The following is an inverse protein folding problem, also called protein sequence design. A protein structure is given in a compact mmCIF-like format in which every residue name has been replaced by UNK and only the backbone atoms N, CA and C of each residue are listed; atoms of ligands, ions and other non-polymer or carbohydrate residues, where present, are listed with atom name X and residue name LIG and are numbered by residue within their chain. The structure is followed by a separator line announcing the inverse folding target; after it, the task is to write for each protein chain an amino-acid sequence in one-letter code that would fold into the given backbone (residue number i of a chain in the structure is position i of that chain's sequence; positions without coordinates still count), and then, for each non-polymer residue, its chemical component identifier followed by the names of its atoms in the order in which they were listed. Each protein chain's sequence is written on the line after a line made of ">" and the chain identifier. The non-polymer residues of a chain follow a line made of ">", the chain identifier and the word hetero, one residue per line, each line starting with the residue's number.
data_IF_804824032811
#
_entry.id   IF_804824032811
#
_cell.length_a   1.000
_cell.length_b   1.000
_cell.length_c   1.000
_cell.angle_alpha   90.00
_cell.angle_beta   90.00
_cell.angle_gamma   90.00
#
_symmetry.space_group_name_H-M   'P 1'
#
loop_
_entity.id
_entity.type
_entity.pdbx_description
1 polymer ?
#
# COMPACT_ATOMS: atom_id res chain seq x y z
N UNK A 1 -9.53 15.31 -10.88
CA UNK A 1 -8.47 15.22 -10.36
C UNK A 1 -7.24 15.78 -11.38
N UNK A 2 -6.23 16.08 -10.70
CA UNK A 2 -4.87 16.45 -11.08
C UNK A 2 -3.99 15.43 -10.95
N UNK A 3 -3.64 14.50 -11.87
CA UNK A 3 -2.78 13.66 -11.49
C UNK A 3 -1.58 14.16 -10.53
N UNK A 4 -0.80 13.68 -9.41
CA UNK A 4 0.62 13.53 -8.99
C UNK A 4 1.13 14.04 -9.59
N UNK A 5 2.22 14.86 -9.86
CA UNK A 5 3.22 14.74 -10.82
C UNK A 5 4.71 14.41 -9.85
N UNK A 6 4.64 13.71 -10.59
CA UNK A 6 6.34 12.75 -9.44
C UNK A 6 7.24 13.50 -9.79
N UNK A 7 7.92 14.25 -8.95
CA UNK A 7 8.94 15.35 -9.34
C UNK A 7 10.36 14.56 -10.19
N UNK A 8 10.97 14.98 -10.73
CA UNK A 8 12.07 14.58 -11.65
C UNK A 8 12.95 13.99 -11.27
N UNK A 9 13.78 14.66 -9.59
CA UNK A 9 14.47 14.46 -8.58
C UNK A 9 13.86 14.17 -7.17
N UNK A 10 13.16 13.20 -6.98
CA UNK A 10 12.59 12.60 -5.78
C UNK A 10 13.65 12.55 -5.01
N UNK A 11 13.50 12.98 -3.33
CA UNK A 11 13.90 12.69 -1.81
C UNK A 11 14.37 11.40 -1.81
N UNK A 12 15.07 11.02 -1.23
CA UNK A 12 14.98 9.69 -0.91
C UNK A 12 14.03 8.76 -0.64
N UNK A 13 13.56 9.74 0.19
CA UNK A 13 12.16 8.60 1.50
C UNK A 13 10.72 9.15 -0.06
N UNK A 14 10.70 9.98 -0.37
CA UNK A 14 9.68 9.53 -1.64
C UNK A 14 9.88 8.15 -2.63
N UNK A 15 11.14 8.60 -3.09
CA UNK A 15 11.19 6.92 -3.84
C UNK A 15 11.47 5.61 -3.18
N UNK A 16 11.95 6.06 -1.97
CA UNK A 16 11.26 4.54 -0.67
C UNK A 16 9.43 4.58 -0.99
N UNK A 17 8.86 5.57 -0.92
CA UNK A 17 7.79 5.14 -1.07
C UNK A 17 7.16 4.68 -2.17
N UNK A 18 7.59 5.45 -3.18
CA UNK A 18 7.36 4.77 -5.09
C UNK A 18 7.69 3.68 -5.18
N UNK A 19 8.79 3.21 -4.73
CA UNK A 19 9.27 1.96 -4.75
C UNK A 19 8.50 0.99 -4.15
N UNK A 20 7.70 1.04 -3.25
CA UNK A 20 7.09 0.14 -2.47
C UNK A 20 5.49 0.10 -3.01
N UNK A 21 4.90 1.38 -3.54
CA UNK A 21 3.53 1.47 -4.48
C UNK A 21 4.34 0.37 -5.79
N UNK A 22 4.89 0.38 -6.76
CA UNK A 22 5.57 -0.70 -7.38
C UNK A 22 5.82 -2.21 -7.07
N UNK A 23 6.44 -2.45 -5.97
CA UNK A 23 6.35 -3.68 -5.73
C UNK A 23 5.17 -4.16 -5.00
N UNK A 24 4.27 -3.52 -4.65
CA UNK A 24 2.61 -3.55 -4.61
C UNK A 24 1.76 -3.81 -4.88
N UNK A 25 2.11 -3.42 -6.65
CA UNK A 25 1.52 -3.43 -7.24
C UNK A 25 1.73 -5.14 -7.92
N UNK A 26 2.85 -5.34 -8.44
CA UNK A 26 3.45 -6.91 -8.65
C UNK A 26 3.47 -7.80 -7.43
N UNK A 27 2.87 -7.48 -6.60
CA UNK A 27 2.84 -7.85 -4.93
C UNK A 27 5.11 -9.37 -5.03
N UNK A 28 5.76 -8.14 -5.42
CA UNK A 28 6.81 -8.74 -5.08
C UNK A 28 7.60 -8.69 -3.63
N UNK A 29 7.19 -10.07 -3.11
CA UNK A 29 7.12 -9.50 -1.29
C UNK A 29 8.62 -9.73 -0.91
N UNK A 30 9.49 -10.70 -1.95
CA UNK A 30 10.97 -10.06 -1.39
C UNK A 30 11.69 -9.01 -1.53
N UNK A 31 11.04 -7.99 -2.23
CA UNK A 31 11.61 -6.34 -2.58
C UNK A 31 10.89 -5.71 -1.34
N UNK A 32 9.38 -6.18 -1.14
CA UNK A 32 8.65 -5.48 0.03
C UNK A 32 9.62 -5.91 1.15
N UNK A 33 9.81 -6.86 1.45
CA UNK A 33 10.54 -7.09 2.68
C UNK A 33 11.56 -6.60 3.56
N UNK A 34 12.53 -6.00 2.40
CA UNK A 34 13.43 -5.44 2.36
C UNK A 34 13.54 -3.81 2.87
N UNK A 35 12.28 -3.25 2.21
CA UNK A 35 12.10 -2.03 2.91
C UNK A 35 11.00 -2.16 4.14
N UNK A 36 11.26 -2.97 4.95
CA UNK A 36 11.07 -3.13 6.54
C UNK A 36 12.19 -3.34 7.42
N UNK A 37 11.92 -2.23 8.51
CA UNK A 37 12.83 -2.80 9.63
C UNK A 37 12.15 -3.90 10.13
N UNK A 38 13.28 -4.36 10.81
CA UNK A 38 13.01 -6.06 12.02
C UNK A 38 11.89 -5.46 13.08
N UNK A 39 11.61 -4.41 13.47
CA UNK A 39 10.53 -3.60 14.33
C UNK A 39 9.35 -3.21 13.72
N UNK A 40 9.13 -3.59 12.32
CA UNK A 40 7.84 -2.83 11.45
C UNK A 40 6.71 -3.21 12.08
N UNK A 41 5.69 -2.59 12.02
CA UNK A 41 4.07 -2.43 12.15
C UNK A 41 3.73 -1.69 11.10
N UNK A 42 2.50 -2.30 10.83
CA UNK A 42 1.73 -1.94 9.63
C UNK A 42 -0.12 -1.91 10.38
N UNK A 43 -0.50 -0.82 11.28
CA UNK A 43 -1.88 -0.63 11.56
C UNK A 43 -2.63 0.19 10.43
N UNK A 44 -4.43 -0.71 10.70
CA UNK A 44 -5.03 0.02 9.88
C UNK A 44 -5.95 0.99 10.52
N UNK A 45 -6.36 1.51 9.94
CA UNK A 45 -7.71 3.38 10.06
C UNK A 45 -8.96 3.28 9.90
N UNK A 46 -9.99 3.59 10.41
CA UNK A 46 -9.95 3.83 11.59
C UNK A 46 -10.22 2.30 12.11
N UNK A 47 -9.78 2.56 13.57
CA UNK A 47 -9.91 1.14 14.37
C UNK A 47 -11.07 0.91 14.79
N UNK A 48 -12.28 1.65 14.54
CA UNK A 48 -13.28 0.57 14.18
C UNK A 48 -14.01 -0.32 12.65
N UNK A 49 -13.05 -0.47 12.41
CA UNK A 49 -12.86 -1.54 11.38
C UNK A 49 -12.50 -3.16 12.34
N UNK A 50 -11.96 -3.19 13.74
CA UNK A 50 -11.26 -4.06 14.01
C UNK A 50 -10.36 -5.03 13.37
N UNK A 51 -9.47 -4.53 12.71
CA UNK A 51 -8.41 -4.79 12.06
C UNK A 51 -7.15 -4.54 12.92
N UNK A 52 -6.47 -5.82 13.68
CA UNK A 52 -5.63 -5.77 14.37
C UNK A 52 -4.18 -5.34 13.64
N UNK A 53 -3.72 -5.05 14.33
CA UNK A 53 -1.89 -4.21 13.88
C UNK A 53 -1.51 -5.85 13.63
N UNK A 54 -0.30 -5.62 12.68
CA UNK A 54 0.38 -6.46 11.86
C UNK A 54 1.72 -6.48 11.95
N UNK A 55 2.61 -7.19 12.59
CA UNK A 55 4.49 -6.78 12.59
C UNK A 55 4.72 -7.32 11.36
N UNK A 56 6.28 -7.21 10.93
CA UNK A 56 6.95 -7.46 9.63
C UNK A 56 6.21 -8.90 8.74
N UNK A 57 6.19 -10.12 9.77
CA UNK A 57 6.20 -11.54 9.37
C UNK A 57 4.24 -11.76 8.91
N UNK A 58 3.86 -11.26 10.28
CA UNK A 58 1.86 -10.86 9.86
C UNK A 58 1.60 -10.06 8.56
N UNK A 59 1.91 -9.18 8.28
CA UNK A 59 2.11 -8.56 7.09
C UNK A 59 2.25 -8.87 5.87
N UNK A 60 3.87 -9.46 5.67
CA UNK A 60 4.28 -10.35 4.66
C UNK A 60 3.11 -11.46 4.05
N UNK A 61 2.23 -12.10 5.49
CA UNK A 61 1.77 -13.38 5.01
C UNK A 61 0.38 -13.04 4.40
N UNK A 62 -0.28 -11.67 5.63
CA UNK A 62 -1.17 -11.26 4.44
C UNK A 62 -1.18 -11.13 3.20
N UNK A 63 0.22 -10.24 2.71
CA UNK A 63 0.27 -9.84 1.05
C UNK A 63 0.18 -11.14 0.82
N UNK A 64 0.45 -12.35 0.66
CA UNK A 64 0.97 -13.84 -0.05
C UNK A 64 -0.44 -14.25 0.14
N UNK A 65 -1.21 -13.75 1.50
CA UNK A 65 -2.66 -14.70 1.48
C UNK A 65 -3.58 -13.71 0.54
N UNK A 66 -3.25 -12.65 -0.20
CA UNK A 66 -3.87 -11.45 -1.02
C UNK A 66 -3.51 -12.12 -2.74
N UNK A 67 -2.24 -12.30 -2.61
CA UNK A 67 -1.57 -12.88 -3.76
C UNK A 67 -2.51 -14.32 -4.52
N UNK A 68 -2.56 -15.32 -3.08
CA UNK A 68 -2.81 -16.25 -3.47
C UNK A 68 -4.44 -16.34 -3.79
N UNK A 69 -5.23 -15.39 -3.74
CA UNK A 69 -6.70 -14.99 -3.56
C UNK A 69 -6.81 -14.07 -5.26
N UNK A 70 -5.81 -13.52 -5.59
CA UNK A 70 -5.39 -13.15 -6.78
C UNK A 70 -5.14 -14.66 -7.89
N UNK A 71 -4.73 -15.29 -7.42
CA UNK A 71 -4.28 -16.69 -8.24
C UNK A 71 -2.91 -16.39 -8.53
N UNK A 72 -1.70 -15.64 -8.17
CA UNK A 72 -0.38 -15.42 -8.20
C UNK A 72 -0.33 -14.66 -9.20
N UNK A 73 -1.01 -13.60 -9.43
CA UNK A 73 -1.13 -12.75 -10.90
C UNK A 73 -0.67 -11.28 -9.80
N UNK A 74 0.33 -10.55 -10.85
CA UNK A 74 0.12 -9.06 -10.30
C UNK A 74 -1.59 -8.70 -10.00
N UNK A 75 -1.50 -7.33 -8.83
CA UNK A 75 -2.52 -6.81 -9.16
C UNK A 75 -2.93 -6.24 -10.31
N UNK A 76 -1.49 -6.03 -11.07
CA UNK A 76 -1.53 -5.29 -12.72
C UNK A 76 -1.95 -6.04 -13.85
N UNK A 77 -2.46 -7.65 -13.27
CA UNK A 77 -2.64 -8.61 -14.63
C UNK A 77 -4.08 -9.39 -14.68
N UNK A 78 -5.01 -8.25 -14.32
CA UNK A 78 -6.04 -8.04 -15.29
C UNK A 78 -5.85 -6.58 -16.12
N UNK A 79 -5.91 -6.60 -17.29
CA UNK A 79 -5.42 -5.52 -18.55
C UNK A 79 -6.19 -4.42 -17.91
N UNK A 80 -6.90 -4.02 -17.30
CA UNK A 80 -7.66 -3.72 -16.60
C UNK A 80 -7.69 -3.71 -14.90
N UNK A 81 -7.02 -4.84 -14.65
CA UNK A 81 -6.70 -4.94 -12.65
C UNK A 81 -5.58 -4.30 -11.90
N UNK A 82 -5.96 -3.27 -11.08
CA UNK A 82 -4.41 -3.18 -10.39
C UNK A 82 -4.00 -2.03 -10.53
N UNK A 83 -4.71 -0.65 -10.77
CA UNK A 83 -3.76 0.68 -11.05
C UNK A 83 -4.25 1.07 -9.35
N UNK A 84 -2.49 1.78 -8.94
CA UNK A 84 -2.55 2.23 -7.75
C UNK A 84 -2.12 3.78 -8.61
N UNK A 85 -3.26 4.71 -8.60
CA UNK A 85 -3.24 6.21 -8.48
C UNK A 85 -3.03 6.77 -8.07
N UNK A 86 -1.61 7.50 -7.73
CA UNK A 86 -1.11 8.08 -6.54
C UNK A 86 -1.75 10.01 -7.09
N UNK A 87 -2.68 10.28 -5.96
CA UNK A 87 -3.38 11.67 -5.74
C UNK A 87 -2.04 12.59 -4.78
N UNK A 88 -1.18 12.37 -4.40
CA UNK A 88 -0.64 13.03 -3.66
C UNK A 88 0.53 12.25 -3.04
N UNK A 89 1.67 12.82 -2.53
CA UNK A 89 2.95 12.34 -1.22
C UNK A 89 2.65 13.73 -0.90
N UNK A 90 3.03 14.09 0.40
CA UNK A 90 3.67 14.69 1.55
C UNK A 90 4.36 14.28 2.00
N UNK A 91 5.81 15.07 2.39
CA UNK A 91 7.41 14.40 3.21
C UNK A 91 7.49 15.27 3.58
N UNK A 92 8.02 14.93 4.97
CA UNK A 92 8.23 15.92 5.98
C UNK A 92 9.25 14.64 7.11
N UNK A 93 10.28 15.36 8.14
CA UNK A 93 11.34 14.45 8.61
C UNK A 93 11.13 13.39 9.16
N UNK A 94 11.52 12.44 8.53
CA UNK A 94 11.23 10.97 9.25
C UNK A 94 10.40 9.98 9.10
N UNK A 95 8.88 10.52 8.00
CA UNK A 95 7.88 10.55 7.51
C UNK A 95 7.07 11.10 6.19
N UNK A 96 6.03 10.21 5.50
CA UNK A 96 5.94 10.35 4.08
C UNK A 96 4.10 10.31 4.52
N UNK A 97 3.60 10.74 3.49
CA UNK A 97 2.06 10.53 3.14
C UNK A 97 1.65 10.46 2.05
N UNK A 98 1.15 9.58 1.57
CA UNK A 98 0.69 8.90 0.15
C UNK A 98 -0.71 8.90 0.21
N UNK A 99 -1.69 9.72 -0.48
CA UNK A 99 -3.01 9.50 -1.21
C UNK A 99 -3.01 8.57 -2.17
N UNK A 100 -3.97 7.48 -2.21
CA UNK A 100 -4.15 6.71 -3.52
C UNK A 100 -5.26 6.22 -3.26
N UNK A 101 -5.81 5.94 -4.77
CA UNK A 101 -6.70 5.15 -5.33
C UNK A 101 -6.32 3.68 -5.57
N UNK A 102 -6.51 2.92 -5.18
CA UNK A 102 -6.04 1.18 -5.20
C UNK A 102 -7.63 0.89 -6.09
N UNK A 103 -7.56 0.36 -7.52
CA UNK A 103 -8.45 -0.24 -8.11
C UNK A 103 -8.30 -1.66 -8.15
N UNK A 104 -9.14 -2.45 -8.24
CA UNK A 104 -9.01 -4.02 -8.43
C UNK A 104 -10.08 -4.63 -9.24
N UNK A 105 -9.72 -5.38 -10.35
CA UNK A 105 -10.62 -5.84 -10.93
C UNK A 105 -10.71 -7.47 -10.57
N UNK A 106 -11.12 -8.16 -9.63
CA UNK A 106 -11.69 -9.26 -9.50
C UNK A 106 -11.84 -10.50 -10.48
N UNK A 107 -11.02 -11.73 -10.41
CA UNK A 107 -11.32 -12.62 -11.66
C UNK A 107 -13.13 -12.97 -11.30
N UNK A 108 -14.00 -13.22 -10.54
CA UNK A 108 -15.36 -12.88 -10.20
C UNK A 108 -15.50 -11.99 -8.89
N UNK A 109 -16.86 -11.50 -9.99
CA UNK A 109 -17.33 -10.30 -8.66
C UNK A 109 -17.09 -8.61 -10.01
N UNK A 110 -17.62 -7.82 -8.93
CA UNK A 110 -17.67 -6.77 -9.43
C UNK A 110 -16.30 -5.84 -9.39
N UNK A 111 -15.64 -4.40 -9.96
CA UNK A 111 -14.64 -3.96 -9.95
C UNK A 111 -14.88 -3.44 -8.84
N UNK A 112 -13.88 -2.78 -7.89
CA UNK A 112 -13.84 -1.89 -6.59
C UNK A 112 -12.96 -1.26 -6.72
N UNK A 113 -12.94 0.16 -6.41
CA UNK A 113 -11.72 1.09 -5.68
C UNK A 113 -11.75 1.33 -4.41
N UNK A 114 -11.03 1.79 -3.93
CA UNK A 114 -10.23 1.36 -2.48
C UNK A 114 -9.42 3.01 -2.73
N UNK A 115 -9.90 3.79 -2.28
CA UNK A 115 -8.99 5.56 -1.49
C UNK A 115 -8.76 4.86 -0.40
N UNK A 116 -7.55 5.63 -0.52
CA UNK A 116 -6.78 5.21 0.95
C UNK A 116 -5.72 6.34 0.93
N UNK A 117 -5.61 6.62 2.18
CA UNK A 117 -4.31 7.72 2.45
C UNK A 117 -3.35 6.46 3.80
N UNK A 118 -1.87 6.49 3.47
CA UNK A 118 -0.63 5.88 3.91
C UNK A 118 0.03 7.05 4.51
N UNK A 119 0.25 6.63 5.85
CA UNK A 119 0.86 6.96 6.59
C UNK A 119 2.82 6.04 7.00
N UNK A 120 3.92 6.61 6.12
CA UNK A 120 4.62 5.96 6.32
C UNK A 120 6.02 6.35 7.30
N UNK A 121 6.72 5.70 8.41
CA UNK A 121 7.39 6.27 8.98
C UNK A 121 8.69 5.38 8.83
N UNK A 122 9.87 6.43 8.29
CA UNK A 122 11.13 5.87 7.89
C UNK A 122 11.67 5.96 9.47
N UNK A 123 12.78 4.77 9.25
CA UNK A 123 14.28 4.80 10.15
C UNK A 123 15.19 5.55 9.58
N UNK A 124 16.38 5.58 10.00
CA UNK A 124 16.98 6.28 9.64
C UNK A 124 18.05 6.01 8.20
N UNK A 125 17.91 4.41 8.02
CA UNK A 125 18.72 4.10 6.84
C UNK A 125 17.07 3.73 5.82
N UNK A 126 16.11 5.12 6.23
CA UNK A 126 15.03 4.84 4.92
C UNK A 126 13.98 3.60 4.80
N UNK A 127 14.17 2.52 5.81
CA UNK A 127 13.42 1.41 6.16
C UNK A 127 12.32 2.06 6.41
N UNK A 128 11.00 1.29 6.42
CA UNK A 128 10.06 2.11 6.93
C UNK A 128 10.15 1.00 8.27
N UNK A 129 9.54 1.76 9.32
CA UNK A 129 9.61 1.50 10.77
C UNK A 129 8.10 1.11 11.00
N UNK A 130 6.72 1.83 10.73
CA UNK A 130 5.59 1.87 10.34
C UNK A 130 4.90 2.32 8.99
N UNK A 131 3.73 1.62 8.98
CA UNK A 131 3.02 1.77 8.04
C UNK A 131 1.39 2.24 8.53
N UNK A 132 0.78 3.24 8.38
CA UNK A 132 -0.65 2.91 8.68
C UNK A 132 -1.51 3.40 7.71
N UNK A 133 -2.34 2.57 7.04
CA UNK A 133 -3.44 3.20 6.23
C UNK A 133 -4.82 3.28 6.43
N UNK A 134 -5.14 4.23 6.15
CA UNK A 134 -6.61 4.60 6.33
C UNK A 134 -7.01 4.63 5.39
N UNK A 135 -7.95 3.39 5.12
CA UNK A 135 -9.06 2.91 4.56
C UNK A 135 -10.07 3.42 4.55
N UNK A 136 -11.16 4.17 3.24
CA UNK A 136 -12.80 4.01 3.35
C UNK A 136 -13.29 3.01 3.89
N UNK A 137 -13.79 2.70 5.07
CA UNK A 137 -14.63 1.71 5.69
C UNK A 137 -15.70 1.41 4.88
N UNK A 138 -16.59 2.77 4.29
CA UNK A 138 -17.37 2.21 3.68
C UNK A 138 -17.31 1.84 1.94
N UNK A 139 -16.45 1.76 1.21
CA UNK A 139 -15.67 1.09 0.16
C UNK A 139 -15.73 -0.46 1.00
N UNK A 140 -15.22 -0.90 1.89
CA UNK A 140 -14.88 -2.12 2.50
C UNK A 140 -15.88 -2.93 3.13
N UNK A 141 -17.13 -2.44 3.35
CA UNK A 141 -18.33 -2.91 4.04
C UNK A 141 -19.66 -2.94 3.06
N UNK A 142 -19.57 -2.05 1.69
CA UNK A 142 -19.78 -2.83 0.62
C UNK A 142 -19.63 -4.23 -0.02
N UNK A 143 -18.41 -4.66 0.40
CA UNK A 143 -18.18 -6.15 -0.09
C UNK A 143 -18.89 -7.43 1.22
N UNK A 144 -19.65 -6.84 1.91
CA UNK A 144 -20.63 -8.05 2.17
C UNK A 144 -21.74 -8.30 2.00
#
# INVERSE_FOLDING_TARGET
>A
MTHYEIPKEPSPGVKAVLHYLDQLRVLNLHEIEKLFTDDFVHSARPLSLGIPSRNKQENLAFLQGLADQLGGRPVEMAEQAGQITIYDIIESPGKAWAHILMHNEPQEGKPFDVECIYQFIFAEDLRFKALTNFVDSTALASRG
#
